data_IF_426518882049
#
_entry.id   IF_426518882049
#
_cell.length_a   1.000
_cell.length_b   1.000
_cell.length_c   1.000
_cell.angle_alpha   90.00
_cell.angle_beta   90.00
_cell.angle_gamma   90.00
#
_symmetry.space_group_name_H-M   'P 1'
#
loop_
_entity.id
_entity.type
_entity.pdbx_description
1 polymer ?
#
# COMPACT_ATOMS: atom_id res chain seq x y z
N UNK A 1 12.90 12.81 9.40
CA UNK A 1 12.14 12.34 8.77
C UNK A 1 11.15 12.16 8.93
N UNK A 2 9.91 12.48 7.88
CA UNK A 2 8.61 12.24 8.71
C UNK A 2 7.52 11.10 7.79
N UNK A 3 7.27 10.14 8.04
CA UNK A 3 6.36 9.27 7.45
C UNK A 3 4.93 9.02 7.77
N UNK A 4 4.19 9.08 7.14
CA UNK A 4 3.02 8.93 7.39
C UNK A 4 2.26 7.60 7.04
N UNK A 5 1.48 7.12 8.17
CA UNK A 5 0.72 5.69 8.39
C UNK A 5 -0.26 5.79 8.56
N UNK A 6 -1.47 5.25 7.19
CA UNK A 6 -2.74 4.77 7.54
C UNK A 6 -2.78 3.29 7.59
N UNK A 7 -4.02 3.82 8.73
CA UNK A 7 -4.56 2.16 8.35
C UNK A 7 -6.04 2.45 7.59
N UNK A 8 -6.10 1.29 6.90
CA UNK A 8 -7.15 1.32 5.46
C UNK A 8 -7.44 -0.39 5.69
N UNK A 9 -9.30 -0.42 5.52
CA UNK A 9 -9.98 -1.89 6.00
C UNK A 9 -10.20 -1.67 4.18
N UNK A 10 -10.07 -2.74 3.78
CA UNK A 10 -9.81 -3.20 2.39
C UNK A 10 -10.93 -4.29 2.41
N UNK A 11 -11.76 -3.54 1.36
CA UNK A 11 -12.76 -5.01 1.02
C UNK A 11 -14.58 -4.90 1.60
N UNK A 12 -14.40 -3.42 2.25
CA UNK A 12 -15.65 -3.00 2.50
C UNK A 12 -15.60 -1.38 2.48
N UNK A 13 -16.96 -1.10 2.95
CA UNK A 13 -17.49 0.53 3.04
C UNK A 13 -17.61 0.92 4.45
N UNK A 14 -17.35 0.28 5.49
CA UNK A 14 -17.63 -0.25 6.44
C UNK A 14 -16.57 0.04 7.78
N UNK A 15 -16.60 1.08 8.81
CA UNK A 15 -15.05 0.56 9.38
C UNK A 15 -15.28 -0.17 10.30
N UNK A 16 -13.97 -0.59 10.57
CA UNK A 16 -13.68 -1.39 11.31
C UNK A 16 -13.79 -3.04 11.15
N UNK A 17 -14.51 -2.84 9.22
CA UNK A 17 -14.92 -4.36 8.66
C UNK A 17 -13.77 -4.64 7.58
N UNK A 18 -13.94 -5.98 7.19
CA UNK A 18 -12.87 -6.43 6.01
C UNK A 18 -11.87 -6.90 6.41
N UNK A 19 -10.67 -6.65 5.87
CA UNK A 19 -9.18 -6.66 5.97
C UNK A 19 -8.28 -5.71 6.29
N UNK A 20 -7.71 -5.35 7.12
CA UNK A 20 -7.36 -3.70 7.42
C UNK A 20 -5.37 -3.92 6.92
N UNK A 21 -5.12 -3.12 6.47
CA UNK A 21 -3.69 -3.44 6.15
C UNK A 21 -2.87 -1.69 6.59
N UNK A 22 -1.77 -1.97 6.73
CA UNK A 22 -1.05 -0.33 6.75
C UNK A 22 -0.64 0.03 5.82
N UNK A 23 -0.72 1.55 5.77
CA UNK A 23 -0.07 2.34 4.10
C UNK A 23 0.60 3.18 4.68
N UNK A 24 1.87 2.96 4.58
CA UNK A 24 3.18 3.93 4.64
C UNK A 24 3.41 4.87 3.48
N UNK A 25 2.87 6.17 3.55
CA UNK A 25 3.40 7.24 2.24
C UNK A 25 5.03 7.99 2.35
N UNK A 26 5.35 8.61 0.96
CA UNK A 26 6.41 8.82 0.58
C UNK A 26 7.57 8.62 1.59
N UNK A 27 8.05 7.58 2.37
CA UNK A 27 9.31 7.13 2.80
C UNK A 27 10.10 6.02 2.06
N UNK A 28 10.51 6.79 0.41
CA UNK A 28 11.21 5.55 -0.09
C UNK A 28 12.51 5.58 0.33
N UNK A 29 13.36 6.31 1.61
CA UNK A 29 14.82 6.34 1.67
C UNK A 29 14.81 4.99 3.08
N UNK A 30 13.61 4.81 3.36
CA UNK A 30 13.76 3.82 4.29
C UNK A 30 14.61 2.29 3.87
N UNK A 31 15.43 1.41 4.70
CA UNK A 31 15.49 0.14 4.59
C UNK A 31 15.33 -1.03 4.89
N UNK A 32 15.35 -1.98 4.02
CA UNK A 32 14.25 -3.44 4.30
C UNK A 32 14.10 -3.42 5.91
N UNK A 33 15.06 -3.43 7.02
CA UNK A 33 15.20 -3.75 8.20
C UNK A 33 14.37 -2.43 8.60
N UNK A 34 14.57 -1.45 8.86
CA UNK A 34 13.43 -0.18 9.35
C UNK A 34 12.30 -0.48 8.62
N UNK A 35 11.74 -0.80 7.57
CA UNK A 35 10.66 -0.79 6.95
C UNK A 35 9.81 -2.50 8.08
N UNK A 36 10.74 -3.59 7.93
CA UNK A 36 10.33 -4.56 8.64
C UNK A 36 10.32 -4.03 9.72
N UNK A 37 10.61 -3.47 10.63
CA UNK A 37 10.42 -3.03 12.26
C UNK A 37 9.06 -2.21 12.54
N UNK A 38 9.02 -1.08 11.46
CA UNK A 38 7.70 -0.73 11.64
C UNK A 38 6.46 -1.47 11.06
N UNK A 39 6.18 -2.49 9.91
CA UNK A 39 5.40 -3.23 9.82
C UNK A 39 5.15 -3.95 10.86
N UNK A 40 6.11 -4.25 12.04
CA UNK A 40 6.17 -5.18 13.00
C UNK A 40 5.14 -4.54 14.24
N UNK A 41 6.03 -3.02 14.53
CA UNK A 41 5.31 -1.83 15.42
C UNK A 41 3.95 -1.50 14.66
N UNK A 42 3.51 -1.62 14.08
CA UNK A 42 1.87 -1.69 13.55
C UNK A 42 1.16 -2.32 13.79
N UNK A 43 1.48 -3.90 13.92
CA UNK A 43 1.09 -5.42 14.18
C UNK A 43 -0.22 -5.33 13.33
N UNK A 44 -0.36 -5.09 11.88
CA UNK A 44 -1.44 -5.82 10.96
C UNK A 44 -1.07 -6.88 10.11
N UNK A 45 -1.55 -7.23 9.58
CA UNK A 45 -1.45 -8.37 8.74
C UNK A 45 -0.19 -8.43 7.92
N UNK A 46 -0.66 -7.14 6.81
CA UNK A 46 0.69 -6.15 6.16
C UNK A 46 0.52 -4.89 6.23
N UNK A 47 1.62 -4.14 5.84
CA UNK A 47 1.52 -3.30 5.90
C UNK A 47 2.61 -2.82 4.24
N UNK A 48 2.27 -1.55 3.54
CA UNK A 48 2.56 -1.84 2.26
C UNK A 48 2.84 -0.25 2.70
N UNK A 49 4.38 -0.06 2.11
CA UNK A 49 5.28 1.23 1.91
C UNK A 49 5.02 1.35 0.13
N UNK A 50 4.51 3.14 0.06
CA UNK A 50 4.70 3.48 -1.26
C UNK A 50 4.86 4.69 -1.93
N UNK A 51 5.31 4.88 -2.49
CA UNK A 51 5.90 6.23 -3.13
C UNK A 51 5.99 6.05 -4.93
N UNK A 52 6.30 7.62 -5.30
CA UNK A 52 5.90 7.58 -6.67
C UNK A 52 6.57 7.36 -7.20
N UNK A 53 6.83 6.92 -8.77
CA UNK A 53 8.13 6.39 -9.85
C UNK A 53 7.36 7.47 -10.79
N UNK A 54 8.31 7.35 -11.96
CA UNK A 54 8.33 8.27 -13.04
C UNK A 54 6.62 7.69 -13.80
N UNK A 55 6.34 6.41 -13.80
CA UNK A 55 5.39 6.47 -14.29
C UNK A 55 4.35 5.02 -13.77
N UNK A 56 4.08 4.99 -12.41
CA UNK A 56 3.24 5.18 -11.30
C UNK A 56 3.80 4.51 -9.94
N UNK A 57 4.02 3.45 -9.47
CA UNK A 57 3.81 3.38 -7.60
C UNK A 57 5.05 2.77 -7.65
N UNK A 58 6.04 2.53 -6.94
CA UNK A 58 6.47 1.81 -6.28
C UNK A 58 5.96 0.64 -5.03
N UNK A 59 5.81 0.02 -4.51
CA UNK A 59 4.52 -0.62 -3.44
C UNK A 59 6.04 -1.85 -2.83
N UNK A 60 6.43 -2.05 -1.74
CA UNK A 60 6.87 -2.78 -0.97
C UNK A 60 5.90 -3.28 0.41
N UNK A 61 5.88 -4.66 0.35
CA UNK A 61 4.86 -5.11 1.24
C UNK A 61 5.27 -6.16 2.53
N UNK A 62 5.26 -5.81 3.75
CA UNK A 62 5.41 -6.28 4.66
C UNK A 62 4.21 -7.29 6.03
N UNK A 63 4.37 -8.50 5.72
CA UNK A 63 4.33 -8.99 6.80
C UNK A 63 4.92 -8.52 7.93
N UNK A 64 4.36 -8.96 9.59
CA UNK A 64 5.62 -8.29 10.73
C UNK A 64 6.49 -8.93 10.90
N UNK A 65 6.91 -9.90 9.88
CA UNK A 65 7.75 -10.92 10.17
C UNK A 65 8.92 -11.01 9.00
N UNK A 66 8.59 -10.98 7.45
CA UNK A 66 9.12 -10.72 6.39
C UNK A 66 8.35 -10.01 5.21
N UNK A 67 9.11 -9.65 4.03
CA UNK A 67 8.55 -9.02 3.35
C UNK A 67 8.61 -10.26 1.90
N UNK A 68 7.13 -9.78 1.73
CA UNK A 68 6.20 -10.53 0.23
C UNK A 68 6.36 -9.71 -0.58
N UNK A 69 6.24 -10.61 -1.67
CA UNK A 69 6.57 -9.53 -3.05
C UNK A 69 4.98 -9.32 -3.73
N UNK A 70 4.06 -9.43 -3.12
CA UNK A 70 2.58 -8.94 -3.62
C UNK A 70 1.72 -9.46 -2.24
N UNK A 71 0.93 -8.47 -2.11
CA UNK A 71 -0.78 -8.81 -1.38
C UNK A 71 -1.72 -8.33 -2.03
N UNK A 72 -2.79 -9.09 -2.17
CA UNK A 72 -3.84 -7.88 -2.73
C UNK A 72 -4.71 -7.12 -2.02
N UNK A 73 -5.24 -7.85 -0.80
CA UNK A 73 -5.86 -6.61 -0.09
C UNK A 73 -4.91 -5.37 0.26
N UNK A 74 -3.81 -5.36 0.56
CA UNK A 74 -2.79 -4.40 0.92
C UNK A 74 -2.83 -3.72 -0.56
N UNK A 75 -2.62 -3.89 -1.69
CA UNK A 75 -2.91 -3.55 -2.86
C UNK A 75 -3.95 -2.31 -2.71
N UNK A 76 -5.15 -3.06 -2.65
CA UNK A 76 -6.84 -2.28 -2.52
C UNK A 76 -6.20 -1.28 -1.50
N UNK A 77 -5.93 -1.39 -0.48
CA UNK A 77 -5.97 -0.93 0.38
C UNK A 77 -4.91 0.52 -0.08
N UNK A 78 -3.85 0.42 -0.50
CA UNK A 78 -2.85 1.23 -1.19
C UNK A 78 -3.59 2.40 -2.13
N UNK A 79 -3.98 1.48 -3.34
CA UNK A 79 -4.69 2.35 -4.70
C UNK A 79 -6.28 2.94 -3.96
N UNK A 80 -6.33 2.43 -3.16
CA UNK A 80 -7.62 3.07 -2.62
C UNK A 80 -7.64 4.17 -2.06
N UNK A 81 -6.66 4.19 -0.69
CA UNK A 81 -5.64 5.98 -0.23
C UNK A 81 -5.58 6.59 -1.05
N UNK A 82 -4.34 6.38 -1.99
CA UNK A 82 -4.47 7.20 -2.79
C UNK A 82 -5.11 7.95 -3.68
N UNK A 83 -6.11 7.16 -4.64
CA UNK A 83 -7.03 8.01 -5.32
C UNK A 83 -7.87 8.76 -4.21
N UNK A 84 -8.13 8.09 -3.30
CA UNK A 84 -8.92 9.16 -2.13
C UNK A 84 -7.87 10.43 -1.27
N UNK A 85 -6.64 10.31 -1.62
CA UNK A 85 -5.75 11.53 -1.24
C UNK A 85 -5.69 12.56 -2.56
N UNK A 86 -5.84 12.04 -3.95
CA UNK A 86 -5.52 12.50 -5.49
C UNK A 86 -4.76 12.38 -5.76
N UNK A 87 -3.39 11.35 -5.31
CA UNK A 87 -2.78 10.80 -5.98
C UNK A 87 -2.37 9.95 -7.25
N UNK A 88 -3.55 8.67 -6.86
CA UNK A 88 -3.93 8.08 -8.16
C UNK A 88 -5.15 8.77 -8.97
N UNK A 89 -4.83 8.49 -10.16
CA UNK A 89 -6.15 8.68 -11.09
C UNK A 89 -7.42 7.46 -11.27
N UNK A 90 -8.35 8.00 -11.55
CA UNK A 90 -9.63 7.06 -12.50
C UNK A 90 -8.48 5.94 -13.91
N UNK A 91 -8.58 5.18 -13.92
CA UNK A 91 -8.34 4.13 -15.10
C UNK A 91 -7.28 3.17 -14.43
N UNK A 92 -6.50 2.72 -15.25
CA UNK A 92 -5.21 1.92 -15.10
C UNK A 92 -3.98 2.78 -14.40
N UNK A 93 -3.38 2.29 -13.32
CA UNK A 93 -2.22 2.61 -12.78
C UNK A 93 -1.35 1.11 -12.76
N UNK A 94 -0.27 1.93 -12.78
CA UNK A 94 1.07 1.09 -12.90
C UNK A 94 1.49 0.80 -11.35
N UNK A 95 1.17 -0.28 -10.65
CA UNK A 95 1.96 -0.40 -9.77
C UNK A 95 3.54 -1.41 -9.89
N UNK A 96 4.58 -0.91 -9.38
CA UNK A 96 5.73 -1.91 -9.05
C UNK A 96 5.99 -2.43 -7.90
N UNK A 97 6.41 -3.80 -7.95
CA UNK A 97 6.42 -4.57 -6.44
C UNK A 97 7.40 -5.78 -6.75
N UNK A 98 7.91 -6.44 -5.81
CA UNK A 98 8.77 -7.74 -5.85
C UNK A 98 8.21 -9.11 -6.94
N UNK A 99 6.94 -8.67 -7.37
CA UNK A 99 6.31 -9.44 -8.15
C UNK A 99 6.28 -8.61 -9.44
N UNK A 100 6.76 -7.93 -9.62
CA UNK A 100 6.82 -6.93 -11.46
C UNK A 100 6.12 -5.63 -11.04
N UNK A 101 5.68 -5.63 -12.70
CA UNK A 101 4.36 -4.35 -12.85
C UNK A 101 3.46 -5.14 -13.10
N UNK A 102 2.59 -4.38 -12.18
CA UNK A 102 1.03 -5.02 -12.07
C UNK A 102 0.22 -3.67 -12.15
N UNK A 103 -0.60 -3.67 -13.30
CA UNK A 103 -1.55 -2.65 -13.64
C UNK A 103 -3.05 -2.65 -12.48
N UNK A 104 -3.25 -2.00 -12.01
CA UNK A 104 -4.21 -1.60 -11.08
C UNK A 104 -5.25 -0.66 -11.12
N UNK A 105 -6.28 -1.25 -11.84
CA UNK A 105 -7.68 -0.46 -12.49
C UNK A 105 -8.67 0.14 -11.13
N UNK A 106 -8.24 1.31 -11.15
CA UNK A 106 -9.27 2.49 -10.31
C UNK A 106 -10.74 2.67 -11.69
N UNK A 107 -11.77 2.24 -10.53
CA UNK A 107 -13.43 2.45 -11.44
C UNK A 107 -14.06 2.84 -10.68
N UNK A 108 -14.62 4.21 -10.78
CA UNK A 108 -15.20 5.08 -9.64
C UNK A 108 -15.75 4.57 -8.30
N UNK A 109 -14.29 4.83 -7.50
CA UNK A 109 -14.10 4.70 -6.58
C UNK A 109 -13.52 3.70 -6.11
N UNK A 110 -13.49 2.50 -6.57
CA UNK A 110 -13.33 0.95 -6.63
C UNK A 110 -11.90 0.54 -7.36
N UNK A 111 -11.52 0.22 -6.74
CA UNK A 111 -9.98 -0.59 -7.07
C UNK A 111 -10.11 -2.33 -7.45
#
# INVERSE_FOLDING_TARGET
MECRAFKVDAFTDTPLKGNPAAVVLDCPELDRETMLAIAGELNLSETAFVWPEKDGFQVRFFTPGDEIPLCGHATVATFYLLWRLGLAAEGINKMFSKAGEIDVLIKDGRV
#
